data_IF_571529496608
#
_entry.id   IF_571529496608
#
_cell.length_a   1.000
_cell.length_b   1.000
_cell.length_c   1.000
_cell.angle_alpha   90.00
_cell.angle_beta   90.00
_cell.angle_gamma   90.00
#
_symmetry.space_group_name_H-M   'P 1'
#
loop_
_entity.id
_entity.type
_entity.pdbx_description
1 polymer ?
#
# COMPACT_ATOMS: atom_id res chain seq x y z
N UNK A 1 7.48 -5.81 -9.41
CA UNK A 1 7.27 -5.00 -8.38
C UNK A 1 5.64 -4.97 -8.41
N UNK A 2 5.07 -5.11 -7.28
CA UNK A 2 3.85 -5.74 -7.42
C UNK A 2 2.59 -4.48 -7.96
N UNK A 3 1.40 -4.94 -9.08
CA UNK A 3 0.23 -3.77 -9.54
C UNK A 3 -0.66 -4.58 -8.45
N UNK A 4 -1.17 -4.05 -7.34
CA UNK A 4 -2.79 -4.29 -6.71
C UNK A 4 -3.68 -4.08 -7.80
N UNK A 5 -4.33 -5.61 -7.93
CA UNK A 5 -5.71 -4.81 -8.92
C UNK A 5 -6.43 -4.53 -6.98
N UNK A 6 -7.66 -4.18 -7.85
CA UNK A 6 -8.80 -3.32 -6.80
C UNK A 6 -8.60 -4.16 -5.97
N UNK A 7 -8.88 -3.10 -4.24
CA UNK A 7 -8.81 -3.24 -2.92
C UNK A 7 -9.58 -4.65 -2.89
N UNK A 8 -8.95 -5.77 -2.20
CA UNK A 8 -8.96 -6.65 -1.34
C UNK A 8 -10.32 -7.55 -1.18
N UNK A 9 -10.36 -8.53 -1.99
CA UNK A 9 -11.67 -9.57 -2.60
C UNK A 9 -12.46 -9.25 -1.01
N UNK A 10 -13.59 -9.00 -0.87
CA UNK A 10 -14.36 -8.57 -0.03
C UNK A 10 -15.30 -9.89 -0.31
N UNK A 11 -15.61 -10.14 1.27
CA UNK A 11 -16.27 -11.36 1.32
C UNK A 11 -17.57 -11.57 0.46
N UNK A 12 -18.11 -10.35 0.13
CA UNK A 12 -19.70 -10.03 -0.34
C UNK A 12 -19.64 -9.91 -1.95
N UNK A 13 -18.04 -10.78 -2.36
CA UNK A 13 -18.25 -10.67 -3.89
C UNK A 13 -18.81 -12.12 -4.21
N UNK A 14 -20.17 -12.45 -4.75
CA UNK A 14 -20.46 -13.58 -5.17
C UNK A 14 -19.49 -14.54 -6.03
N UNK A 15 -18.85 -14.01 -7.03
CA UNK A 15 -17.77 -14.37 -7.83
C UNK A 15 -16.60 -14.82 -7.76
N UNK A 16 -16.40 -14.16 -5.96
CA UNK A 16 -15.28 -14.46 -5.63
C UNK A 16 -15.11 -15.95 -4.68
N UNK A 17 -16.30 -16.48 -4.11
CA UNK A 17 -17.04 -17.72 -3.68
C UNK A 17 -16.92 -18.48 -5.10
N UNK A 18 -17.45 -18.33 -6.10
CA UNK A 18 -18.20 -19.03 -7.48
C UNK A 18 -16.46 -19.74 -7.64
N UNK A 19 -15.34 -18.59 -8.01
CA UNK A 19 -13.88 -19.23 -8.51
C UNK A 19 -13.54 -20.06 -7.28
N UNK A 20 -13.57 -19.30 -5.85
CA UNK A 20 -12.98 -20.44 -4.95
C UNK A 20 -14.22 -21.97 -4.51
N UNK A 21 -15.10 -22.35 -5.13
CA UNK A 21 -15.73 -23.24 -5.36
C UNK A 21 -15.57 -24.39 -6.57
N UNK A 22 -15.17 -23.23 -7.63
CA UNK A 22 -14.93 -24.15 -9.08
C UNK A 22 -13.40 -24.17 -8.99
N UNK A 23 -12.43 -23.75 -8.14
CA UNK A 23 -11.10 -24.26 -7.90
C UNK A 23 -11.29 -25.74 -6.49
N UNK A 24 -11.74 -25.31 -5.89
CA UNK A 24 -12.21 -26.32 -4.85
C UNK A 24 -12.72 -27.53 -5.97
N UNK A 25 -13.67 -27.76 -6.56
CA UNK A 25 -14.76 -28.63 -7.01
C UNK A 25 -13.43 -28.94 -8.24
N UNK A 26 -13.01 -28.78 -8.79
CA UNK A 26 -11.85 -28.81 -9.98
C UNK A 26 -10.75 -30.02 -9.30
N UNK A 27 -10.28 -29.63 -8.26
CA UNK A 27 -9.19 -30.49 -7.41
C UNK A 27 -9.87 -31.74 -7.08
N UNK A 28 -10.99 -31.30 -6.09
CA UNK A 28 -12.08 -32.72 -5.18
C UNK A 28 -12.07 -33.62 -6.65
N UNK A 29 -12.21 -33.23 -7.89
CA UNK A 29 -13.04 -34.18 -9.16
C UNK A 29 -11.16 -35.17 -8.96
N UNK A 30 -10.29 -34.38 -9.25
CA UNK A 30 -8.77 -34.99 -9.56
C UNK A 30 -8.89 -36.04 -8.18
N UNK A 31 -9.23 -35.62 -6.81
CA UNK A 31 -8.94 -36.37 -6.25
C UNK A 31 -9.94 -37.59 -6.09
N UNK A 32 -10.85 -37.19 -6.30
CA UNK A 32 -11.46 -38.44 -6.51
C UNK A 32 -11.32 -39.27 -7.50
N UNK A 33 -11.01 -38.87 -8.42
CA UNK A 33 -10.67 -40.07 -9.52
C UNK A 33 -9.24 -40.75 -9.58
N UNK A 34 -8.54 -40.17 -8.47
CA UNK A 34 -7.52 -40.63 -7.94
C UNK A 34 -7.96 -41.52 -7.04
N UNK A 35 -9.21 -41.57 -6.32
CA UNK A 35 -9.77 -42.32 -5.23
C UNK A 35 -10.62 -43.34 -5.97
N UNK A 36 -10.86 -43.13 -7.49
CA UNK A 36 -11.72 -44.62 -7.40
C UNK A 36 -10.78 -45.23 -8.44
N UNK A 37 -9.21 -44.60 -9.13
CA UNK A 37 -8.12 -45.35 -9.69
C UNK A 37 -7.78 -46.10 -8.35
N UNK A 38 -7.51 -45.81 -7.19
CA UNK A 38 -6.62 -46.58 -6.35
C UNK A 38 -7.46 -47.75 -5.75
N UNK A 39 -9.04 -47.90 -5.50
CA UNK A 39 -10.28 -48.44 -5.05
C UNK A 39 -9.95 -49.82 -5.95
N UNK A 40 -9.72 -49.49 -7.08
CA UNK A 40 -9.75 -50.86 -8.08
C UNK A 40 -8.54 -51.67 -8.08
N UNK A 41 -7.63 -51.74 -7.20
CA UNK A 41 -6.35 -52.24 -6.66
C UNK A 41 -6.61 -53.04 -5.45
N UNK A 42 -7.72 -52.76 -4.39
CA UNK A 42 -7.21 -53.20 -3.19
C UNK A 42 -9.03 -53.75 -3.02
N UNK A 43 -9.75 -54.49 -3.59
CA UNK A 43 -11.09 -54.72 -3.47
C UNK A 43 -11.32 -55.90 -2.68
N UNK A 44 -10.27 -56.94 -1.97
CA UNK A 44 -10.30 -57.20 -1.30
C UNK A 44 -10.19 -57.63 0.38
N UNK A 45 -10.39 -56.49 1.12
CA UNK A 45 -10.80 -56.41 2.01
C UNK A 45 -11.26 -54.87 2.75
N UNK A 46 -12.34 -55.15 4.10
CA UNK A 46 -12.95 -54.48 4.43
C UNK A 46 -12.46 -53.28 5.13
N UNK A 47 -11.15 -53.06 6.10
CA UNK A 47 -10.52 -52.10 5.89
C UNK A 47 -9.87 -51.31 5.47
N UNK A 48 -9.89 -51.93 4.14
CA UNK A 48 -8.74 -50.40 3.05
C UNK A 48 -10.32 -50.12 2.51
N UNK A 49 -11.54 -49.70 2.78
CA UNK A 49 -12.32 -49.24 2.66
C UNK A 49 -12.52 -47.99 3.87
N UNK A 50 -12.70 -48.35 4.86
CA UNK A 50 -12.29 -47.36 6.15
C UNK A 50 -10.83 -46.36 5.36
N UNK A 51 -10.21 -46.98 5.34
CA UNK A 51 -8.52 -46.38 5.23
C UNK A 51 -8.46 -45.24 4.33
N UNK A 52 -9.70 -45.90 3.04
CA UNK A 52 -9.77 -45.07 1.54
C UNK A 52 -10.05 -43.95 2.32
N UNK A 53 -11.72 -43.90 2.44
CA UNK A 53 -12.65 -43.05 3.36
C UNK A 53 -12.12 -41.86 4.01
N UNK A 54 -11.06 -42.30 5.01
CA UNK A 54 -10.06 -41.42 5.84
C UNK A 54 -9.53 -40.82 5.29
N UNK A 55 -8.84 -41.24 3.81
CA UNK A 55 -8.03 -40.66 3.17
C UNK A 55 -8.49 -39.63 2.23
N UNK A 56 -9.29 -39.60 1.89
CA UNK A 56 -10.28 -39.12 1.00
C UNK A 56 -11.13 -37.84 1.60
N UNK A 57 -11.38 -38.53 2.94
CA UNK A 57 -11.92 -36.71 4.08
C UNK A 57 -10.54 -36.12 4.32
N UNK A 58 -9.69 -36.41 4.43
CA UNK A 58 -8.18 -35.87 5.26
C UNK A 58 -8.06 -34.80 3.97
N UNK A 59 -7.24 -35.73 2.48
CA UNK A 59 -7.10 -34.55 1.54
C UNK A 59 -8.31 -33.39 1.12
N UNK A 60 -10.00 -34.06 1.16
CA UNK A 60 -10.60 -32.94 1.11
C UNK A 60 -10.76 -31.39 1.23
N UNK A 61 -10.39 -31.88 3.06
CA UNK A 61 -10.43 -30.77 3.92
C UNK A 61 -8.83 -30.11 3.90
N UNK A 62 -7.74 -30.90 3.51
CA UNK A 62 -6.46 -30.39 3.31
C UNK A 62 -6.31 -29.43 2.13
N UNK A 63 -7.46 -29.98 1.14
CA UNK A 63 -7.54 -29.07 -0.16
C UNK A 63 -8.24 -27.84 -0.13
N UNK A 64 -9.30 -27.76 0.67
CA UNK A 64 -10.02 -26.78 1.10
C UNK A 64 -9.62 -25.40 1.70
N UNK A 65 -8.83 -26.21 2.58
CA UNK A 65 -7.68 -25.23 3.48
C UNK A 65 -6.45 -24.59 2.61
N UNK A 66 -6.19 -24.93 1.63
CA UNK A 66 -4.89 -24.81 0.63
C UNK A 66 -5.29 -23.50 -0.25
N UNK A 67 -6.83 -24.30 -0.55
CA UNK A 67 -7.76 -23.09 -1.80
C UNK A 67 -7.87 -21.62 -1.28
N UNK A 68 -8.11 -22.13 0.14
CA UNK A 68 -8.33 -20.98 1.10
C UNK A 68 -7.29 -20.12 1.23
N UNK A 69 -6.20 -20.36 1.85
CA UNK A 69 -5.19 -19.88 2.36
C UNK A 69 -4.75 -19.51 1.05
N UNK A 70 -4.67 -20.22 0.04
CA UNK A 70 -4.12 -19.41 -1.37
C UNK A 70 -5.11 -18.29 -2.10
N UNK A 71 -6.54 -18.66 -2.20
CA UNK A 71 -6.76 -17.53 -2.29
C UNK A 71 -6.80 -16.25 -1.58
N UNK A 72 -7.16 -16.00 -0.18
CA UNK A 72 -6.72 -15.33 0.69
C UNK A 72 -5.25 -14.45 0.81
N UNK A 73 -4.53 -15.50 0.72
CA UNK A 73 -2.68 -15.00 0.88
C UNK A 73 -2.25 -14.42 -0.52
N UNK A 74 -2.39 -15.60 -1.85
CA UNK A 74 -1.91 -14.93 -2.99
C UNK A 74 -2.92 -13.70 -3.28
N UNK A 75 -2.55 -12.87 -2.78
CA UNK A 75 -2.77 -11.23 -3.35
C UNK A 75 -2.01 -11.53 -5.00
N UNK A 76 -3.59 -11.58 -5.89
CA UNK A 76 -3.75 -11.72 -7.05
C UNK A 76 -2.74 -10.55 -7.76
N UNK A 77 -1.66 -9.90 -7.08
CA UNK A 77 -1.04 -8.73 -7.27
C UNK A 77 -0.17 -9.09 -8.52
N UNK A 78 -0.89 -8.68 -9.70
CA UNK A 78 0.14 -8.52 -10.87
C UNK A 78 1.67 -7.96 -11.07
N UNK A 79 2.38 -8.75 -10.95
CA UNK A 79 3.92 -8.15 -10.86
C UNK A 79 3.74 -7.84 -12.56
N UNK A 80 4.99 -6.70 -12.31
CA UNK A 80 5.25 -6.08 -13.68
C UNK A 80 6.52 -6.37 -13.98
N UNK A 81 7.41 -7.07 -15.13
CA UNK A 81 8.71 -7.52 -15.05
C UNK A 81 9.31 -6.85 -15.01
N UNK A 82 10.41 -6.60 -14.44
CA UNK A 82 11.44 -5.37 -14.31
C UNK A 82 12.40 -5.47 -15.50
N UNK A 83 12.44 -6.23 -16.27
CA UNK A 83 13.69 -6.81 -17.34
C UNK A 83 12.70 -6.86 -18.41
N UNK A 84 13.33 -6.69 -19.95
CA UNK A 84 13.29 -6.71 -20.66
C UNK A 84 13.50 -8.68 -21.69
N UNK A 85 13.52 -9.37 -20.60
CA UNK A 85 14.01 -10.57 -20.91
C UNK A 85 13.24 -11.27 -22.13
N UNK A 86 13.66 -12.40 -22.93
CA UNK A 86 12.96 -12.87 -23.27
C UNK A 86 12.06 -13.70 -22.86
N UNK A 87 10.83 -13.75 -23.00
CA UNK A 87 9.78 -14.85 -21.70
C UNK A 87 9.96 -15.98 -21.50
N UNK A 88 11.27 -16.69 -22.68
CA UNK A 88 11.53 -18.46 -22.85
C UNK A 88 13.24 -18.11 -21.53
N UNK A 89 14.03 -17.28 -21.11
CA UNK A 89 14.80 -17.04 -19.97
C UNK A 89 13.97 -16.73 -18.67
N UNK A 90 12.73 -16.12 -18.72
CA UNK A 90 11.70 -15.96 -17.39
C UNK A 90 11.50 -16.83 -16.98
N UNK A 91 10.67 -17.46 -18.23
CA UNK A 91 10.09 -19.38 -17.55
C UNK A 91 11.02 -20.37 -17.25
N UNK A 92 12.35 -19.89 -17.85
CA UNK A 92 13.35 -20.87 -17.60
C UNK A 92 14.44 -20.35 -15.87
N UNK A 93 14.13 -19.18 -15.99
CA UNK A 93 14.66 -18.36 -14.44
C UNK A 93 13.28 -18.82 -13.17
N UNK A 94 12.43 -19.20 -13.60
CA UNK A 94 11.08 -19.62 -12.68
C UNK A 94 11.25 -21.22 -12.48
N UNK A 95 11.81 -21.69 -13.53
CA UNK A 95 11.92 -23.43 -13.11
C UNK A 95 13.51 -23.47 -12.55
N UNK A 96 14.52 -22.82 -12.97
CA UNK A 96 15.92 -22.54 -11.51
C UNK A 96 15.57 -23.15 -10.66
N UNK A 97 16.33 -23.74 -9.17
CA UNK A 97 16.04 -23.36 -8.31
C UNK A 97 17.20 -22.68 -7.81
N UNK A 98 16.76 -21.20 -7.12
CA UNK A 98 17.43 -20.23 -6.62
C UNK A 98 17.22 -20.53 -4.61
N UNK A 99 17.68 -19.70 -3.97
CA UNK A 99 17.10 -19.60 -2.69
C UNK A 99 16.17 -18.57 -2.67
N UNK A 100 15.33 -18.06 -3.45
CA UNK A 100 14.19 -17.35 -3.37
C UNK A 100 13.29 -18.15 -4.34
N UNK A 101 14.07 -18.90 -4.73
CA UNK A 101 12.64 -20.20 -5.56
C UNK A 101 11.23 -20.22 -5.05
N UNK A 102 10.27 -20.21 -5.80
CA UNK A 102 8.95 -20.68 -5.83
C UNK A 102 8.80 -22.00 -4.36
N UNK A 103 10.05 -22.54 -5.11
CA UNK A 103 10.08 -24.15 -4.80
C UNK A 103 10.35 -24.19 -3.40
N UNK A 104 11.27 -23.42 -2.28
CA UNK A 104 11.62 -23.17 -1.31
C UNK A 104 11.06 -22.15 -0.23
N UNK A 105 10.52 -20.90 -0.51
CA UNK A 105 10.02 -19.84 0.10
C UNK A 105 8.19 -20.53 0.64
N UNK A 106 8.08 -21.47 -0.39
CA UNK A 106 6.16 -21.67 0.02
C UNK A 106 6.48 -23.50 0.80
N UNK A 107 7.50 -24.07 0.99
CA UNK A 107 7.44 -25.00 1.92
C UNK A 107 7.00 -24.97 3.51
N UNK A 108 7.14 -23.47 3.78
CA UNK A 108 6.61 -23.05 4.79
C UNK A 108 5.32 -23.08 5.22
N UNK A 109 4.43 -22.51 4.13
CA UNK A 109 3.01 -22.79 4.12
C UNK A 109 2.81 -23.84 3.73
N UNK A 110 3.07 -24.62 3.11
CA UNK A 110 2.57 -26.05 2.88
C UNK A 110 2.50 -26.51 4.47
N UNK A 111 3.77 -26.53 5.41
CA UNK A 111 3.78 -27.04 7.12
C UNK A 111 2.64 -26.40 7.32
N UNK A 112 2.30 -25.30 7.40
CA UNK A 112 1.19 -24.64 8.23
C UNK A 112 -0.19 -24.53 7.47
N UNK A 113 -0.03 -25.33 6.36
CA UNK A 113 -1.50 -25.46 5.94
C UNK A 113 -1.23 -27.27 6.61
N UNK A 114 -0.88 -27.94 6.32
CA UNK A 114 -0.76 -29.43 7.06
C UNK A 114 -1.14 -29.35 8.42
N UNK A 115 -0.28 -28.28 9.09
CA UNK A 115 -0.94 -28.14 10.91
C UNK A 115 -1.91 -27.82 10.94
N UNK A 116 -2.22 -27.03 9.99
CA UNK A 116 -4.17 -26.55 10.34
C UNK A 116 -4.80 -27.77 9.91
N UNK A 117 -4.65 -28.32 8.46
CA UNK A 117 -5.26 -29.17 8.38
C UNK A 117 -5.41 -30.40 9.12
N UNK A 118 -4.50 -30.96 10.20
CA UNK A 118 -4.17 -31.81 11.33
C UNK A 118 -5.52 -31.61 12.59
N UNK A 119 -5.04 -30.13 12.45
CA UNK A 119 -5.93 -29.85 13.67
C UNK A 119 -7.51 -29.87 13.35
N UNK A 120 -8.16 -29.60 12.76
CA UNK A 120 -9.15 -29.63 11.90
C UNK A 120 -9.85 -30.98 11.80
N UNK A 121 -8.61 -31.92 11.25
CA UNK A 121 -8.99 -33.60 11.42
C UNK A 121 -9.63 -33.97 12.23
N UNK A 122 -8.45 -33.55 13.31
CA UNK A 122 -8.57 -34.16 14.75
C UNK A 122 -9.67 -33.65 16.02
N UNK A 123 -10.16 -32.46 15.24
CA UNK A 123 -11.49 -32.45 15.44
C UNK A 123 -12.89 -33.10 14.96
N UNK A 124 -12.86 -33.53 13.71
CA UNK A 124 -13.62 -33.88 13.25
C UNK A 124 -13.57 -35.61 13.55
N UNK A 125 -12.37 -35.92 14.14
CA UNK A 125 -12.61 -37.61 14.30
C UNK A 125 -12.74 -37.77 15.87
N UNK A 126 -12.47 -36.77 16.35
CA UNK A 126 -12.99 -36.58 18.35
C UNK A 126 -14.13 -36.53 18.19
N UNK A 127 -14.95 -36.38 17.16
CA UNK A 127 -16.47 -36.15 16.95
C UNK A 127 -17.09 -37.13 16.30
N UNK A 128 -16.49 -37.99 15.65
CA UNK A 128 -16.96 -39.14 14.54
C UNK A 128 -16.61 -40.55 15.36
N UNK A 129 -14.87 -40.64 15.16
CA UNK A 129 -14.53 -42.01 15.60
C UNK A 129 -12.98 -41.69 16.34
N UNK A 130 -12.70 -42.30 17.07
CA UNK A 130 -11.72 -42.34 17.98
C UNK A 130 -10.58 -43.26 17.23
N UNK A 131 -10.95 -44.19 17.03
CA UNK A 131 -10.28 -45.16 16.19
C UNK A 131 -9.15 -44.79 14.44
N UNK A 132 -10.06 -43.27 14.32
CA UNK A 132 -9.57 -42.84 12.98
C UNK A 132 -8.22 -42.41 13.33
N UNK A 133 -7.85 -41.94 14.46
CA UNK A 133 -6.63 -41.42 15.43
C UNK A 133 -5.24 -42.44 14.82
N UNK A 134 -5.26 -43.69 14.76
CA UNK A 134 -4.14 -44.29 14.25
C UNK A 134 -3.48 -43.86 12.68
N UNK A 135 -4.53 -43.26 11.93
CA UNK A 135 -4.51 -43.28 10.41
C UNK A 135 -3.44 -41.70 10.24
N UNK A 136 -3.20 -40.83 11.37
CA UNK A 136 -2.23 -39.92 11.36
C UNK A 136 -1.06 -40.44 11.15
N UNK A 137 -0.45 -41.27 12.15
CA UNK A 137 0.52 -42.11 12.34
C UNK A 137 1.41 -42.80 10.79
N UNK A 138 0.29 -42.86 10.47
CA UNK A 138 0.60 -43.93 9.55
C UNK A 138 1.10 -43.30 8.43
N UNK A 139 3.01 -43.23 8.06
CA UNK A 139 4.10 -42.37 7.46
C UNK A 139 3.76 -41.77 6.10
N UNK A 140 3.24 -43.49 5.32
CA UNK A 140 2.39 -43.62 4.19
C UNK A 140 1.39 -42.34 3.60
N UNK A 141 0.68 -42.50 5.03
CA UNK A 141 -0.38 -41.61 4.33
C UNK A 141 -0.32 -39.84 4.73
N UNK A 142 0.94 -39.53 5.44
CA UNK A 142 1.32 -38.29 5.76
C UNK A 142 2.31 -37.96 4.54
N UNK A 143 3.23 -38.82 3.68
CA UNK A 143 4.08 -38.45 2.51
C UNK A 143 3.09 -37.69 1.38
N UNK A 144 2.67 -39.19 1.14
CA UNK A 144 1.41 -38.54 0.17
C UNK A 144 0.70 -37.56 0.53
N UNK A 145 -0.09 -37.02 1.44
CA UNK A 145 -0.60 -36.12 1.54
C UNK A 145 0.24 -34.40 1.88
N UNK A 146 1.23 -34.59 2.20
CA UNK A 146 2.40 -33.61 2.05
C UNK A 146 2.83 -33.81 0.38
N UNK A 147 2.70 -34.62 0.05
CA UNK A 147 3.30 -34.44 -1.76
C UNK A 147 1.79 -33.82 -2.56
N UNK A 148 0.97 -34.49 -2.33
CA UNK A 148 -0.23 -33.87 -3.11
C UNK A 148 -0.27 -32.10 -2.49
N UNK A 149 -0.75 -31.67 -1.63
CA UNK A 149 -0.51 -30.26 -0.48
C UNK A 149 0.27 -29.46 -1.09
N UNK A 150 1.91 -30.05 -2.05
CA UNK A 150 2.95 -28.99 -1.90
C UNK A 150 2.21 -29.28 -4.08
N UNK A 151 2.47 -30.28 -4.48
CA UNK A 151 1.65 -30.26 -5.80
C UNK A 151 0.88 -28.88 -6.22
N UNK A 152 -0.46 -29.03 -5.27
CA UNK A 152 -0.96 -27.77 -6.03
C UNK A 152 -0.46 -26.43 -5.10
N UNK A 153 -0.26 -25.85 -4.25
CA UNK A 153 0.45 -25.14 -3.94
C UNK A 153 1.75 -24.71 -5.17
N UNK A 154 2.34 -25.58 -5.59
CA UNK A 154 3.44 -25.16 -6.40
C UNK A 154 2.80 -25.36 -8.03
N UNK A 155 2.09 -25.64 -8.13
CA UNK A 155 0.50 -25.70 -9.23
C UNK A 155 0.03 -24.11 -9.66
N UNK A 156 -0.71 -24.07 -8.57
CA UNK A 156 -1.24 -22.46 -8.67
C UNK A 156 -0.23 -21.41 -8.35
N UNK A 157 0.98 -21.58 -7.53
CA UNK A 157 2.32 -19.97 -8.07
C UNK A 157 2.35 -20.29 -9.47
N UNK A 158 2.67 -21.69 -9.78
CA UNK A 158 3.22 -21.62 -11.45
C UNK A 158 2.45 -21.18 -12.24
N UNK A 159 1.50 -21.24 -12.01
CA UNK A 159 -0.22 -20.80 -13.22
C UNK A 159 -0.03 -19.36 -12.71
N UNK A 160 -0.19 -18.75 -11.60
CA UNK A 160 -0.14 -17.16 -11.44
C UNK A 160 0.93 -16.58 -11.76
N UNK A 161 2.43 -16.74 -11.58
CA UNK A 161 3.36 -16.62 -12.27
C UNK A 161 3.42 -16.53 -13.86
N UNK A 162 3.54 -17.85 -14.25
CA UNK A 162 3.35 -17.40 -15.89
C UNK A 162 1.61 -16.72 -16.27
N UNK A 163 0.62 -16.25 -15.48
CA UNK A 163 -0.36 -15.30 -15.87
C UNK A 163 0.19 -14.37 -16.08
N UNK A 164 0.81 -13.92 -15.09
CA UNK A 164 1.51 -12.46 -14.44
C UNK A 164 2.23 -12.76 -15.79
N UNK A 165 3.58 -13.27 -15.94
CA UNK A 165 4.42 -13.07 -16.81
C UNK A 165 3.52 -12.58 -18.53
N UNK A 166 2.57 -13.67 -18.78
CA UNK A 166 1.37 -13.49 -20.14
C UNK A 166 0.90 -12.30 -20.24
N UNK A 167 0.51 -11.85 -19.12
CA UNK A 167 -0.45 -10.43 -18.99
C UNK A 167 0.52 -9.14 -18.93
N UNK A 168 1.26 -9.29 -18.05
CA UNK A 168 1.69 -8.11 -17.39
C UNK A 168 3.25 -7.66 -18.54
N UNK A 169 3.18 -8.30 -19.58
CA UNK A 169 4.06 -8.06 -20.67
C UNK A 169 3.94 -6.49 -21.32
N UNK A 170 5.22 -5.68 -20.76
CA UNK A 170 5.12 -4.12 -20.36
C UNK A 170 5.04 -3.96 -22.45
N UNK A 171 3.91 -2.98 -22.32
CA UNK A 171 3.58 -2.61 -23.53
C UNK A 171 4.18 -1.32 -23.96
N UNK A 172 5.20 -1.19 -25.21
CA UNK A 172 6.36 0.25 -25.35
C UNK A 172 4.69 1.39 -25.50
N UNK A 173 4.39 2.50 -25.18
CA UNK A 173 3.61 3.45 -25.62
C UNK A 173 4.75 4.07 -26.73
N UNK A 174 4.35 4.73 -27.60
CA UNK A 174 4.47 5.63 -28.71
C UNK A 174 5.16 7.11 -28.09
N UNK A 175 6.56 7.56 -28.15
CA UNK A 175 6.34 8.82 -27.94
C UNK A 175 6.54 9.83 -29.14
N UNK A 176 6.04 10.93 -28.46
CA UNK A 176 5.91 12.13 -29.12
C UNK A 176 6.78 12.27 -30.03
N UNK A 177 6.61 12.72 -31.82
CA UNK A 177 7.54 12.76 -32.25
C UNK A 177 8.27 14.57 -32.23
N UNK A 178 9.72 14.13 -32.55
CA UNK A 178 10.85 15.28 -32.62
C UNK A 178 9.66 16.69 -33.24
N UNK A 179 9.05 16.52 -34.15
CA UNK A 179 8.27 17.29 -35.03
C UNK A 179 6.57 18.00 -34.73
N UNK A 180 6.93 19.00 -34.29
CA UNK A 180 4.98 19.83 -34.24
C UNK A 180 4.63 19.83 -35.28
N UNK A 181 3.99 18.67 -35.27
CA UNK A 181 2.54 19.16 -36.13
C UNK A 181 1.47 19.81 -35.80
N UNK A 182 1.07 20.19 -36.86
CA UNK A 182 -0.10 21.69 -36.28
C UNK A 182 -1.51 20.85 -36.58
N UNK A 183 -1.39 19.99 -37.04
CA UNK A 183 -2.60 18.96 -37.25
C UNK A 183 -2.43 17.54 -37.05
N UNK A 184 -2.58 17.27 -35.63
CA UNK A 184 -2.06 16.06 -35.33
C UNK A 184 -3.14 15.05 -35.85
N UNK A 185 -2.46 13.92 -36.22
CA UNK A 185 -3.37 12.74 -36.85
C UNK A 185 -3.39 11.52 -35.30
N UNK A 186 -5.08 11.18 -35.42
CA UNK A 186 -5.62 10.29 -34.69
C UNK A 186 -4.22 9.02 -33.92
N UNK A 187 -3.29 9.33 -34.51
CA UNK A 187 -2.32 8.20 -34.36
C UNK A 187 -1.04 9.21 -33.51
N UNK A 188 -0.86 10.23 -33.69
CA UNK A 188 -0.37 11.19 -33.02
C UNK A 188 -0.85 11.70 -31.69
N UNK A 189 -2.30 11.52 -31.83
CA UNK A 189 -2.87 11.69 -30.24
C UNK A 189 -2.44 10.27 -29.21
N UNK A 190 -2.13 9.02 -29.67
CA UNK A 190 -1.36 8.17 -29.12
C UNK A 190 -0.14 8.12 -28.88
N UNK A 191 0.06 9.10 -28.01
CA UNK A 191 1.37 9.37 -27.46
C UNK A 191 1.47 8.69 -25.74
N UNK A 192 2.41 8.44 -24.85
CA UNK A 192 2.85 8.29 -23.74
C UNK A 192 2.88 9.33 -22.79
N UNK A 193 2.85 10.40 -22.95
CA UNK A 193 2.13 11.95 -22.53
C UNK A 193 0.93 11.90 -22.05
N UNK A 194 -0.19 11.89 -23.35
CA UNK A 194 -1.22 11.93 -23.49
C UNK A 194 -2.03 10.65 -22.36
N UNK A 195 -1.59 9.68 -22.24
CA UNK A 195 -2.16 8.64 -21.30
C UNK A 195 -2.04 9.12 -20.06
N UNK A 196 -1.06 9.88 -19.72
CA UNK A 196 -1.46 10.49 -18.31
C UNK A 196 -2.71 11.24 -18.37
N UNK A 197 -3.16 12.05 -18.95
CA UNK A 197 -4.35 13.46 -18.82
C UNK A 197 -5.56 12.67 -19.47
N UNK A 198 -5.54 11.80 -20.24
CA UNK A 198 -6.80 10.81 -20.45
C UNK A 198 -7.28 9.35 -20.44
N UNK A 199 -6.55 9.13 -19.45
CA UNK A 199 -6.39 7.57 -19.02
C UNK A 199 -6.56 7.65 -17.32
N UNK A 200 -7.45 6.36 -17.54
CA UNK A 200 -7.76 5.60 -15.97
C UNK A 200 -6.62 5.47 -15.10
N UNK A 201 -6.74 5.47 -13.45
CA UNK A 201 -5.49 5.11 -12.88
C UNK A 201 -4.19 3.84 -13.04
N UNK A 202 -5.10 2.74 -14.25
CA UNK A 202 -4.33 1.84 -14.58
C UNK A 202 -3.25 1.82 -15.98
N UNK A 203 -3.71 2.64 -16.41
CA UNK A 203 -3.40 3.23 -18.14
C UNK A 203 -1.72 3.93 -17.42
N UNK A 204 -2.66 5.05 -16.60
CA UNK A 204 -1.11 5.94 -16.00
C UNK A 204 -0.40 4.60 -15.54
N UNK A 205 -0.88 3.90 -15.00
CA UNK A 205 0.69 2.89 -14.57
C UNK A 205 0.91 2.45 -15.03
N UNK A 206 0.83 1.78 -16.05
CA UNK A 206 1.60 1.17 -17.51
C UNK A 206 2.08 2.19 -18.38
N UNK A 207 1.27 3.17 -18.50
CA UNK A 207 2.06 4.45 -19.07
C UNK A 207 3.85 4.38 -18.11
N UNK A 208 3.26 4.78 -16.85
CA UNK A 208 4.66 5.66 -16.02
C UNK A 208 5.76 4.22 -15.93
N UNK A 209 5.13 2.76 -15.90
CA UNK A 209 6.26 2.05 -15.83
C UNK A 209 6.95 1.66 -16.93
N UNK A 210 6.39 2.01 -18.61
CA UNK A 210 6.96 2.39 -19.56
C UNK A 210 7.86 3.78 -19.70
N UNK A 211 7.89 4.54 -18.95
CA UNK A 211 8.89 5.32 -18.82
C UNK A 211 9.99 5.14 -17.86
N UNK A 212 9.21 4.63 -16.76
CA UNK A 212 10.89 3.80 -15.96
C UNK A 212 11.51 3.27 -16.49
N UNK A 213 11.29 2.02 -17.76
CA UNK A 213 12.01 0.89 -18.42
C UNK A 213 12.76 1.97 -19.18
N UNK A 214 12.01 3.07 -19.67
CA UNK A 214 12.77 3.80 -21.07
C UNK A 214 14.03 4.59 -20.14
N UNK A 215 13.63 4.98 -18.55
CA UNK A 215 14.80 5.41 -18.00
C UNK A 215 15.96 4.75 -18.01
N UNK A 216 15.42 3.54 -17.68
CA UNK A 216 16.26 2.42 -16.44
C UNK A 216 17.38 1.92 -17.97
N UNK A 217 16.51 1.76 -19.39
CA UNK A 217 17.61 0.30 -19.92
C UNK A 217 17.46 1.07 -21.37
N UNK A 218 16.29 2.15 -22.36
CA UNK A 218 16.30 1.72 -23.25
C UNK A 218 16.82 3.18 -24.09
N UNK A 219 18.14 3.25 -24.54
CA UNK A 219 19.14 4.21 -25.37
C UNK A 219 18.67 5.09 -26.46
N UNK A 220 17.93 4.14 -27.11
CA UNK A 220 17.28 5.12 -28.67
C UNK A 220 15.75 5.81 -27.53
N UNK A 221 15.13 5.22 -27.03
CA UNK A 221 14.01 5.74 -26.63
C UNK A 221 14.59 7.23 -25.54
N UNK A 222 15.15 7.13 -25.18
CA UNK A 222 16.38 8.53 -24.04
C UNK A 222 16.72 9.37 -24.89
N UNK A 223 17.00 9.14 -25.68
CA UNK A 223 17.59 9.90 -27.12
C UNK A 223 16.35 10.75 -27.48
N UNK A 224 15.33 9.86 -27.98
CA UNK A 224 14.09 10.86 -28.51
C UNK A 224 13.16 12.36 -26.98
N UNK A 225 13.55 11.65 -25.90
CA UNK A 225 13.16 12.26 -24.63
C UNK A 225 14.53 13.55 -24.13
N UNK A 226 15.20 13.16 -24.95
CA UNK A 226 16.81 14.62 -24.80
C UNK A 226 16.72 15.23 -25.55
N UNK A 227 15.57 15.09 -27.10
CA UNK A 227 15.61 15.78 -27.96
C UNK A 227 15.19 17.14 -27.71
N UNK A 228 15.74 18.28 -28.61
CA UNK A 228 14.55 19.21 -28.80
C UNK A 228 13.85 19.69 -29.66
N UNK A 229 12.73 19.84 -29.19
CA UNK A 229 11.24 20.23 -30.26
C UNK A 229 11.63 20.83 -31.72
N UNK A 230 10.80 20.44 -32.72
CA UNK A 230 11.35 21.21 -33.91
C UNK A 230 9.72 21.75 -34.80
N UNK A 231 9.72 23.04 -35.22
CA UNK A 231 10.45 24.14 -35.12
C UNK A 231 10.31 24.50 -33.59
N UNK A 232 11.43 25.57 -32.89
CA UNK A 232 11.19 26.20 -31.73
C UNK A 232 12.66 25.42 -30.67
N UNK A 233 13.58 24.62 -31.00
CA UNK A 233 14.02 23.70 -29.93
C UNK A 233 13.88 23.76 -28.35
N UNK A 234 12.96 23.11 -28.26
CA UNK A 234 12.24 23.30 -26.76
C UNK A 234 12.59 21.92 -26.28
N UNK A 235 12.98 21.22 -25.16
CA UNK A 235 12.61 20.03 -25.04
C UNK A 235 11.46 19.68 -23.99
N UNK A 236 10.77 19.95 -25.15
CA UNK A 236 9.36 19.40 -25.08
C UNK A 236 8.83 18.08 -24.07
N UNK A 237 9.60 16.89 -24.82
CA UNK A 237 9.79 15.76 -23.79
C UNK A 237 10.06 15.60 -22.69
N UNK A 238 11.27 16.54 -22.04
CA UNK A 238 11.86 16.34 -20.96
C UNK A 238 10.93 16.78 -19.77
N UNK A 239 10.41 17.88 -20.59
CA UNK A 239 9.27 19.09 -19.40
C UNK A 239 8.43 18.16 -19.37
N UNK A 240 7.66 17.34 -20.25
CA UNK A 240 6.34 16.56 -20.08
C UNK A 240 6.98 15.45 -19.34
N UNK A 241 7.72 14.70 -19.53
CA UNK A 241 8.35 13.75 -18.15
C UNK A 241 8.25 13.86 -16.99
N UNK A 242 8.77 15.44 -17.13
CA UNK A 242 9.27 16.12 -15.61
C UNK A 242 7.82 16.64 -14.98
N UNK A 243 7.61 17.12 -15.29
CA UNK A 243 6.11 17.45 -14.90
C UNK A 243 5.03 16.46 -14.48
N UNK A 244 4.91 15.54 -15.71
CA UNK A 244 3.88 14.29 -14.66
C UNK A 244 4.88 13.51 -13.53
N UNK A 245 5.93 13.61 -13.54
CA UNK A 245 6.55 12.77 -12.48
C UNK A 245 6.63 13.92 -10.99
N UNK A 246 7.13 14.85 -11.11
CA UNK A 246 6.96 15.97 -10.24
C UNK A 246 5.06 16.01 -10.13
N UNK A 247 4.68 15.63 -10.61
CA UNK A 247 3.35 15.81 -10.39
C UNK A 247 2.74 14.90 -9.53
N UNK A 248 3.35 13.97 -9.79
CA UNK A 248 3.16 12.78 -8.84
C UNK A 248 3.61 12.89 -7.63
N UNK A 249 4.57 13.47 -7.12
CA UNK A 249 5.65 13.20 -6.09
C UNK A 249 4.66 14.33 -5.13
N UNK A 250 4.18 15.69 -6.00
CA UNK A 250 3.54 16.64 -5.25
C UNK A 250 2.31 16.44 -4.63
N UNK A 251 1.46 15.68 -5.46
CA UNK A 251 0.38 14.84 -5.24
C UNK A 251 0.43 14.15 -3.87
N UNK A 252 1.53 12.90 -3.76
CA UNK A 252 1.78 12.22 -2.55
C UNK A 252 2.16 13.61 -1.65
N UNK A 253 3.20 14.53 -1.65
CA UNK A 253 3.39 15.34 -0.90
C UNK A 253 2.19 15.68 -0.24
N UNK A 254 1.39 16.63 -0.87
CA UNK A 254 -0.08 16.97 -0.52
C UNK A 254 -0.80 15.92 0.43
N UNK A 255 -0.93 15.08 0.02
CA UNK A 255 -1.82 13.69 0.88
C UNK A 255 -0.57 13.68 2.14
N UNK A 256 0.39 13.98 2.39
CA UNK A 256 1.01 13.84 3.76
C UNK A 256 1.21 15.39 4.25
N UNK A 257 0.94 16.56 3.66
CA UNK A 257 1.23 17.49 4.37
C UNK A 257 -0.06 17.67 4.90
N UNK A 258 -1.55 17.28 4.41
CA UNK A 258 -2.89 17.49 5.48
C UNK A 258 -2.45 16.32 6.39
N UNK A 259 -2.40 15.16 6.43
CA UNK A 259 -2.04 14.22 7.29
C UNK A 259 -1.41 15.10 8.17
N UNK A 260 -0.39 15.34 8.08
CA UNK A 260 0.43 16.08 9.65
C UNK A 260 -0.32 17.44 9.83
N UNK A 261 -0.83 18.26 9.41
CA UNK A 261 -1.81 19.30 9.78
C UNK A 261 -2.95 18.38 10.81
N UNK A 262 -3.65 17.66 9.92
CA UNK A 262 -4.53 16.65 11.10
C UNK A 262 -3.75 16.81 11.86
N UNK A 263 -2.18 15.56 12.60
CA UNK A 263 -1.51 15.47 13.55
C UNK A 263 -1.22 16.48 14.20
N UNK A 264 -0.96 18.06 13.49
CA UNK A 264 -0.47 19.31 14.63
C UNK A 264 -1.58 19.66 15.50
N UNK A 265 -2.80 19.55 14.80
CA UNK A 265 -4.21 19.92 15.12
C UNK A 265 -4.41 19.48 16.27
N UNK A 266 -4.38 17.97 16.28
CA UNK A 266 -3.90 16.91 17.75
C UNK A 266 -3.26 17.51 18.25
N UNK A 267 -2.16 17.72 17.99
CA UNK A 267 -1.02 17.78 19.40
C UNK A 267 -1.24 19.00 19.97
N UNK A 268 -1.69 20.39 19.25
CA UNK A 268 -2.58 21.88 19.74
C UNK A 268 -3.49 21.78 20.42
N UNK A 269 -4.27 20.56 20.21
CA UNK A 269 -5.77 20.04 21.09
C UNK A 269 -5.17 19.76 22.81
N UNK A 270 -4.24 18.40 21.95
CA UNK A 270 -3.52 17.94 23.71
C UNK A 270 -2.97 19.18 24.22
N UNK A 271 -2.63 19.88 23.70
CA UNK A 271 -1.62 20.70 24.38
C UNK A 271 -2.61 21.91 25.38
N UNK A 272 -3.46 22.08 24.15
CA UNK A 272 -4.96 23.02 25.38
C UNK A 272 -4.96 22.57 26.42
N UNK A 273 -5.34 21.30 25.83
CA UNK A 273 -6.38 20.43 27.39
C UNK A 273 -4.49 20.74 28.39
N UNK A 274 -3.66 20.45 28.10
CA UNK A 274 -2.48 19.86 28.91
C UNK A 274 -2.33 21.88 30.27
N UNK A 275 -2.44 23.13 28.84
CA UNK A 275 -2.11 23.84 29.52
C UNK A 275 -3.37 24.86 30.50
N UNK A 276 -4.73 24.17 29.72
CA UNK A 276 -6.09 25.35 30.27
C UNK A 276 -6.38 23.89 31.59
N UNK A 277 -5.33 24.46 32.71
CA UNK A 277 -5.48 23.80 34.03
C UNK A 277 -7.19 24.53 34.32
N UNK A 278 -7.61 23.43 35.52
CA UNK A 278 -8.52 23.94 35.58
C UNK A 278 -8.69 25.24 37.06
N UNK A 279 -8.76 25.98 36.74
CA UNK A 279 -8.38 27.35 37.52
C UNK A 279 -10.24 28.17 37.38
N UNK A 280 -11.16 28.29 38.08
CA UNK A 280 -12.34 29.01 38.10
C UNK A 280 -12.17 29.85 38.43
N UNK A 281 -11.63 30.89 38.12
CA UNK A 281 -11.26 32.38 38.21
C UNK A 281 -10.55 33.53 37.49
N UNK A 282 -10.11 32.59 36.38
CA UNK A 282 -9.63 33.44 34.81
C UNK A 282 -10.67 33.97 33.82
N UNK A 283 -11.76 34.30 34.23
CA UNK A 283 -12.97 34.60 33.22
C UNK A 283 -13.27 35.81 33.90
N UNK A 284 -12.82 37.03 34.50
CA UNK A 284 -12.87 37.86 34.60
C UNK A 284 -11.98 39.05 33.80
N UNK A 285 -12.69 39.14 32.39
CA UNK A 285 -12.10 40.41 31.42
C UNK A 285 -11.85 41.90 32.30
N UNK A 286 -11.30 42.84 31.49
CA UNK A 286 -10.80 44.01 32.28
C UNK A 286 -11.88 44.66 32.10
N UNK A 287 -12.93 44.49 31.77
CA UNK A 287 -14.17 45.29 31.93
C UNK A 287 -14.74 45.42 33.08
N UNK A 288 -14.43 44.06 34.22
CA UNK A 288 -15.03 43.98 35.00
C UNK A 288 -14.24 45.13 36.09
N UNK A 289 -13.19 45.01 36.25
CA UNK A 289 -11.72 45.73 36.78
C UNK A 289 -12.27 46.77 36.56
N UNK A 290 -12.63 47.90 35.46
CA UNK A 290 -13.03 49.11 35.16
C UNK A 290 -14.04 49.21 35.69
N UNK A 291 -15.16 48.79 36.10
CA UNK A 291 -16.29 49.31 36.49
C UNK A 291 -15.96 49.03 38.24
N UNK A 292 -15.10 48.68 38.74
CA UNK A 292 -14.97 48.75 40.09
C UNK A 292 -14.25 50.19 40.94
N UNK A 293 -14.12 50.93 39.67
CA UNK A 293 -13.70 52.33 39.59
C UNK A 293 -14.42 53.84 39.42
N UNK A 294 -15.87 53.08 39.28
CA UNK A 294 -16.89 53.98 38.95
C UNK A 294 -17.23 54.29 40.47
N UNK A 295 -17.43 55.62 40.68
CA UNK A 295 -17.97 56.54 42.07
C UNK A 295 -19.45 56.04 41.87
N UNK A 296 -19.85 55.35 43.75
CA UNK A 296 -20.82 54.68 43.86
C UNK A 296 -22.10 55.37 43.67
N UNK A 297 -22.12 56.87 43.01
CA UNK A 297 -23.57 57.75 43.04
C UNK A 297 -23.89 57.48 41.36
N UNK A 298 -23.91 56.44 40.43
CA UNK A 298 -24.04 56.21 39.16
C UNK A 298 -24.62 55.07 39.02
N UNK A 299 -24.59 54.03 40.46
CA UNK A 299 -25.48 52.62 40.32
C UNK A 299 -27.32 52.88 40.47
N UNK A 300 -27.80 52.98 39.11
CA UNK A 300 -29.19 53.11 39.04
C UNK A 300 -29.28 51.23 39.32
N UNK A 301 -30.49 51.08 39.89
CA UNK A 301 -31.16 49.74 40.50
C UNK A 301 -31.68 49.44 39.25
N UNK A 302 -31.22 48.29 38.37
CA UNK A 302 -31.50 47.41 37.58
C UNK A 302 -31.97 46.33 38.01
N UNK A 303 -33.15 46.07 38.10
CA UNK A 303 -33.76 44.97 38.54
C UNK A 303 -33.57 43.97 37.81
N UNK A 304 -32.62 44.00 36.69
CA UNK A 304 -32.58 42.80 35.29
C UNK A 304 -31.35 42.06 36.14
N UNK A 305 -30.72 42.38 37.54
CA UNK A 305 -29.76 41.24 37.74
C UNK A 305 -30.42 39.71 38.12
N UNK A 306 -31.35 40.25 39.50
CA UNK A 306 -32.09 39.24 39.76
C UNK A 306 -32.14 37.75 38.55
N UNK A 307 -32.47 38.26 37.36
CA UNK A 307 -32.36 36.79 36.58
C UNK A 307 -31.42 36.86 36.07
N UNK A 308 -30.30 37.33 35.57
CA UNK A 308 -29.10 37.17 35.12
C UNK A 308 -28.45 36.06 36.16
N UNK A 309 -28.48 35.96 37.54
CA UNK A 309 -27.84 35.18 38.77
C UNK A 309 -28.35 34.14 38.89
N UNK A 310 -30.06 34.30 38.42
CA UNK A 310 -30.53 32.43 38.48
C UNK A 310 -30.26 31.76 37.08
N UNK A 311 -29.84 32.71 35.93
CA UNK A 311 -29.29 31.99 35.07
C UNK A 311 -28.29 31.52 35.04
N UNK A 312 -27.18 32.03 35.90
CA UNK A 312 -25.80 31.67 35.97
C UNK A 312 -25.76 30.57 37.10
N UNK A 313 -26.64 30.33 37.90
CA UNK A 313 -26.53 29.33 39.05
C UNK A 313 -27.37 28.28 38.50
N UNK A 314 -28.08 28.40 37.27
CA UNK A 314 -29.21 26.93 36.95
C UNK A 314 -27.91 26.58 35.46
N UNK A 315 -27.07 27.31 35.20
CA UNK A 315 -25.93 26.78 34.41
C UNK A 315 -24.73 26.11 34.93
N UNK A 316 -24.35 26.72 36.29
CA UNK A 316 -23.15 26.34 37.48
C UNK A 316 -23.73 24.86 37.59
N UNK A 317 -25.11 24.79 37.75
CA UNK A 317 -25.96 23.82 38.23
C UNK A 317 -25.87 22.44 37.61
N UNK A 318 -25.75 22.83 35.69
CA UNK A 318 -26.23 22.52 34.68
C UNK A 318 -24.82 21.43 34.74
N UNK A 319 -23.71 22.37 34.37
CA UNK A 319 -22.10 22.18 34.37
C UNK A 319 -21.74 21.18 35.57
N UNK A 320 -22.06 21.03 36.51
CA UNK A 320 -21.90 20.13 37.75
C UNK A 320 -22.74 18.90 37.95
N UNK A 321 -23.80 19.00 36.94
CA UNK A 321 -24.68 17.37 36.77
C UNK A 321 -23.94 16.91 35.82
N UNK A 322 -23.62 17.44 34.74
CA UNK A 322 -23.09 17.19 33.51
C UNK A 322 -21.66 16.53 34.27
N UNK A 323 -20.97 17.52 34.82
CA UNK A 323 -19.14 16.41 35.52
C UNK A 323 -19.33 15.47 36.20
N UNK A 324 -20.73 14.74 36.52
CA UNK A 324 -20.87 13.71 37.62
C UNK A 324 -21.33 12.77 36.53
N UNK A 325 -21.52 12.98 35.34
CA UNK A 325 -21.65 12.13 34.54
C UNK A 325 -20.60 11.26 34.61
N UNK A 326 -20.08 10.33 34.61
CA UNK A 326 -19.01 9.35 35.06
C UNK A 326 -17.89 9.37 33.68
N UNK A 327 -17.50 9.79 33.18
CA UNK A 327 -16.71 9.84 31.87
C UNK A 327 -16.13 8.48 31.61
N UNK A 328 -15.82 7.97 32.73
CA UNK A 328 -15.01 6.35 32.71
C UNK A 328 -15.44 5.12 32.14
N UNK A 329 -16.79 5.28 31.95
CA UNK A 329 -17.86 4.26 31.60
C UNK A 329 -18.06 4.35 30.06
N UNK A 330 -18.65 5.69 29.46
CA UNK A 330 -18.86 5.85 28.05
C UNK A 330 -17.52 5.79 27.35
N UNK A 331 -16.59 6.15 27.29
CA UNK A 331 -14.85 5.88 27.00
C UNK A 331 -14.88 4.64 26.35
N UNK A 332 -15.47 3.44 27.04
CA UNK A 332 -15.44 2.01 27.04
C UNK A 332 -16.33 1.34 25.75
N UNK A 333 -17.19 2.54 25.96
CA UNK A 333 -18.44 1.74 24.97
C UNK A 333 -18.31 2.71 24.09
N UNK A 334 -17.87 3.63 23.98
CA UNK A 334 -17.28 4.94 22.43
C UNK A 334 -15.95 4.10 21.74
N UNK A 335 -15.24 3.31 22.91
CA UNK A 335 -14.10 2.60 21.73
C UNK A 335 -14.57 1.22 21.11
N UNK A 336 -15.32 0.51 22.02
CA UNK A 336 -16.04 -0.97 21.09
C UNK A 336 -17.05 -0.23 20.55
N UNK A 337 -17.69 0.48 20.12
CA UNK A 337 -18.51 1.17 19.13
C UNK A 337 -17.69 0.97 18.04
N UNK A 338 -17.12 2.02 18.19
CA UNK A 338 -15.47 2.85 17.27
C UNK A 338 -15.04 1.18 16.50
N UNK A 339 -14.49 0.67 17.33
CA UNK A 339 -14.03 -0.73 17.21
C UNK A 339 -14.85 -1.76 16.09
N UNK A 340 -16.24 -1.26 17.01
CA UNK A 340 -17.45 -2.33 15.61
C UNK A 340 -17.33 -1.65 14.64
N UNK A 341 -17.51 -0.19 14.26
CA UNK A 341 -17.74 1.05 13.13
C UNK A 341 -16.79 0.37 12.69
N UNK A 342 -15.37 0.36 12.77
CA UNK A 342 -13.94 0.20 12.12
C UNK A 342 -14.46 -0.95 11.18
N UNK A 343 -15.49 -2.34 11.76
CA UNK A 343 -15.66 -3.59 11.22
C UNK A 343 -16.24 -3.54 9.73
N UNK A 344 -17.31 -2.24 10.03
CA UNK A 344 -18.17 -1.88 8.88
C UNK A 344 -17.77 -0.91 7.85
N UNK A 345 -17.15 -0.04 8.14
CA UNK A 345 -16.73 0.98 7.17
C UNK A 345 -15.33 0.98 7.50
N UNK A 346 -14.13 1.00 6.36
CA UNK A 346 -12.91 0.61 6.26
C UNK A 346 -12.47 1.83 6.45
N UNK A 347 -11.32 1.57 7.57
CA UNK A 347 -10.72 2.96 8.24
C UNK A 347 -9.78 3.46 7.01
N UNK A 348 -9.82 5.15 7.15
CA UNK A 348 -9.81 5.72 6.11
C UNK A 348 -7.81 5.34 5.71
N UNK A 349 -6.95 5.01 5.16
CA UNK A 349 -6.24 4.81 4.69
C UNK A 349 -5.57 5.97 3.94
N UNK A 350 -4.22 6.29 4.83
CA UNK A 350 -3.31 7.61 4.40
C UNK A 350 -2.80 7.40 3.25
N UNK A 351 -2.51 6.19 2.83
CA UNK A 351 -1.54 6.21 1.34
C UNK A 351 -2.53 4.87 0.94
N UNK A 352 -2.87 4.89 -0.50
CA UNK A 352 -3.01 3.51 -1.51
C UNK A 352 -1.98 2.90 -1.93
N UNK A 353 -1.65 1.92 -2.08
CA UNK A 353 -0.71 1.06 -2.56
C UNK A 353 -0.08 1.70 -3.69
N UNK A 354 -1.48 2.24 -4.81
CA UNK A 354 -1.10 2.74 -6.33
C UNK A 354 -0.31 4.12 -6.28
N UNK A 355 -0.58 4.93 -4.70
CA UNK A 355 0.00 6.02 -5.09
C UNK A 355 1.64 6.10 -4.19
N UNK A 356 1.78 4.95 -3.61
CA UNK A 356 3.17 4.47 -3.28
C UNK A 356 3.74 3.71 -4.85
N UNK A 357 3.38 3.10 -5.36
CA UNK A 357 3.67 2.48 -6.74
C UNK A 357 4.22 3.60 -7.52
N UNK A 358 3.32 4.62 -7.71
CA UNK A 358 3.42 5.77 -8.89
C UNK A 358 4.63 6.72 -8.68
N UNK A 359 4.94 6.79 -6.97
CA UNK A 359 5.84 7.71 -6.80
C UNK A 359 7.25 7.43 -6.50
N UNK A 360 6.95 5.94 -6.37
CA UNK A 360 8.42 4.94 -6.45
C UNK A 360 8.77 5.24 -8.11
N UNK A 361 7.94 4.61 -8.76
CA UNK A 361 8.24 5.12 -10.09
C UNK A 361 8.73 6.25 -10.69
N UNK A 362 8.33 7.10 -9.98
CA UNK A 362 8.24 8.77 -10.85
C UNK A 362 9.46 8.79 -10.07
N UNK A 363 9.98 8.61 -8.93
CA UNK A 363 11.36 9.34 -8.42
C UNK A 363 12.65 8.15 -9.06
N UNK A 364 12.74 6.65 -9.75
CA UNK A 364 13.57 5.74 -9.97
C UNK A 364 13.52 6.57 -11.17
N UNK A 365 12.20 6.82 -12.02
CA UNK A 365 12.31 7.36 -13.25
C UNK A 365 13.34 8.90 -13.01
N UNK A 366 12.77 9.78 -12.25
CA UNK A 366 13.62 10.69 -12.67
C UNK A 366 15.52 10.62 -12.27
N UNK A 367 15.33 9.93 -10.98
CA UNK A 367 16.57 9.28 -10.92
C UNK A 367 17.99 9.05 -11.91
N UNK A 368 16.90 8.01 -12.77
CA UNK A 368 17.82 7.32 -13.86
C UNK A 368 17.72 8.01 -14.99
N UNK A 369 16.74 9.30 -15.36
CA UNK A 369 16.66 10.28 -16.59
C UNK A 369 18.06 11.10 -15.93
N UNK A 370 17.99 11.46 -14.72
CA UNK A 370 19.30 12.85 -14.68
C UNK A 370 20.85 12.27 -14.63
N UNK A 371 20.99 10.78 -14.50
CA UNK A 371 22.13 10.04 -14.29
C UNK A 371 22.47 9.82 -15.58
N UNK A 372 21.60 9.66 -16.90
CA UNK A 372 21.28 9.44 -17.94
C UNK A 372 22.08 10.72 -18.38
N UNK A 373 21.51 11.67 -17.94
CA UNK A 373 21.39 13.11 -18.82
C UNK A 373 23.00 13.39 -19.11
N UNK A 374 24.06 12.94 -17.21
CA UNK A 374 25.47 13.05 -17.71
C UNK A 374 26.19 13.07 -19.37
N UNK A 375 25.63 11.83 -19.86
CA UNK A 375 26.37 11.68 -20.90
C UNK A 375 25.80 11.40 -21.99
N UNK A 376 24.18 11.23 -22.30
CA UNK A 376 23.38 11.63 -23.37
C UNK A 376 22.65 12.46 -23.43
N UNK A 377 22.89 13.76 -22.99
CA UNK A 377 21.99 14.81 -22.93
C UNK A 377 22.72 15.93 -23.90
N UNK A 378 22.56 15.90 -24.83
CA UNK A 378 23.92 17.05 -25.39
C UNK A 378 23.39 18.46 -25.64
N UNK A 379 21.97 18.81 -24.67
CA UNK A 379 21.69 20.08 -24.72
C UNK A 379 21.50 20.72 -23.38
N UNK A 380 21.95 20.23 -21.85
CA UNK A 380 22.04 19.71 -20.92
C UNK A 380 20.37 20.65 -20.06
N UNK A 381 19.48 20.09 -20.90
CA UNK A 381 18.20 20.64 -20.47
C UNK A 381 17.70 19.80 -19.22
N UNK A 382 18.27 18.82 -19.19
CA UNK A 382 18.03 18.16 -18.18
C UNK A 382 18.42 18.66 -16.96
N UNK A 383 19.64 18.57 -17.25
CA UNK A 383 21.15 19.26 -16.01
C UNK A 383 20.38 20.57 -15.51
N UNK A 384 20.08 21.54 -16.09
CA UNK A 384 19.07 22.32 -15.78
C UNK A 384 18.26 22.58 -14.65
N UNK A 385 17.80 21.37 -14.58
CA UNK A 385 16.44 21.07 -13.89
C UNK A 385 16.66 20.53 -12.15
N UNK A 386 18.45 19.89 -12.41
CA UNK A 386 18.41 19.29 -11.18
C UNK A 386 17.90 19.58 -10.06
N UNK A 387 18.74 21.08 -9.90
CA UNK A 387 18.66 21.49 -8.43
C UNK A 387 16.90 21.46 -7.81
N UNK A 388 16.10 22.00 -9.17
CA UNK A 388 14.82 22.00 -8.86
C UNK A 388 14.11 20.51 -8.53
N UNK A 389 14.19 20.01 -8.79
CA UNK A 389 14.45 18.57 -8.88
C UNK A 389 14.49 17.90 -7.41
N UNK A 390 15.70 18.26 -7.06
CA UNK A 390 16.15 17.92 -5.81
C UNK A 390 15.48 18.58 -4.40
N UNK A 391 15.23 19.82 -4.95
CA UNK A 391 14.57 20.39 -4.03
C UNK A 391 12.87 19.82 -3.62
N UNK A 392 12.10 19.40 -4.90
CA UNK A 392 11.01 18.66 -4.70
C UNK A 392 10.73 17.10 -3.88
N UNK A 393 12.21 16.71 -4.04
CA UNK A 393 12.21 15.34 -3.66
C UNK A 393 12.70 15.64 -1.73
N UNK A 394 13.59 16.41 -1.37
CA UNK A 394 13.61 16.74 -0.59
C UNK A 394 12.14 17.29 0.59
N UNK A 395 11.46 18.16 0.16
CA UNK A 395 9.95 18.85 0.67
C UNK A 395 8.88 17.38 0.71
N UNK A 396 8.58 16.21 -0.17
CA UNK A 396 8.74 14.78 0.09
C UNK A 396 9.66 14.39 1.21
N UNK A 397 10.64 14.41 1.57
CA UNK A 397 11.43 13.28 2.33
C UNK A 397 10.87 14.11 3.58
N UNK A 398 11.09 15.17 3.95
CA UNK A 398 10.55 16.23 5.12
C UNK A 398 9.16 16.13 5.74
N UNK A 399 8.53 15.85 4.94
CA UNK A 399 6.90 16.02 4.80
C UNK A 399 6.56 14.11 4.89
N UNK A 400 7.39 13.39 4.78
CA UNK A 400 7.35 11.84 5.44
C UNK A 400 7.82 11.75 6.61
N UNK A 401 9.09 12.31 7.05
CA UNK A 401 9.42 12.31 8.35
C UNK A 401 8.79 12.93 9.19
N UNK A 402 8.10 13.93 9.16
CA UNK A 402 7.06 14.70 9.87
C UNK A 402 6.11 13.80 10.12
N UNK A 403 5.43 13.01 9.14
CA UNK A 403 4.53 12.11 9.72
C UNK A 403 4.70 10.57 10.38
N UNK A 404 6.18 10.21 9.80
CA UNK A 404 6.60 9.04 10.29
C UNK A 404 6.96 9.32 11.93
N UNK A 405 6.87 10.32 12.34
CA UNK A 405 7.35 10.98 13.63
C UNK A 405 5.63 11.26 14.36
N UNK A 406 4.91 11.59 13.69
CA UNK A 406 3.49 11.83 13.94
C UNK A 406 2.37 10.79 13.94
N UNK A 407 2.52 9.80 13.30
CA UNK A 407 1.36 8.53 12.95
C UNK A 407 1.15 7.93 14.10
N UNK A 408 1.50 7.94 15.34
CA UNK A 408 1.04 7.12 16.65
C UNK A 408 0.00 7.94 17.14
N UNK A 409 0.06 9.36 17.04
CA UNK A 409 -1.28 10.46 17.64
C UNK A 409 -2.48 10.36 16.48
N UNK A 410 -2.72 9.18 15.39
CA UNK A 410 -3.99 9.54 14.68
C UNK A 410 -4.71 8.51 15.25
N UNK A 411 -6.61 9.04 15.14
CA UNK A 411 -7.27 7.90 15.86
C UNK A 411 -7.35 6.43 15.19
N UNK A 412 -7.88 5.73 16.08
CA UNK A 412 -8.28 4.14 15.77
C UNK A 412 -9.04 4.38 14.14
N UNK A 413 -9.73 5.36 13.46
CA UNK A 413 -9.87 5.36 12.54
C UNK A 413 -9.52 5.56 11.32
N UNK A 414 -7.99 5.61 11.23
CA UNK A 414 -7.03 5.42 10.23
C UNK A 414 -6.33 4.46 10.45
N UNK A 415 -5.90 3.70 9.45
CA UNK A 415 -5.15 2.17 9.22
C UNK A 415 -3.81 2.72 9.13
N UNK A 416 -3.34 2.28 10.82
CA UNK A 416 -1.76 2.35 10.50
C UNK A 416 -0.72 1.52 9.54
N UNK A 417 -1.15 0.63 8.86
CA UNK A 417 -0.53 -0.42 7.78
C UNK A 417 0.01 0.11 6.79
N UNK A 418 0.63 1.29 6.83
CA UNK A 418 1.28 2.06 5.83
C UNK A 418 2.65 1.85 6.04
N UNK A 419 3.56 1.37 6.82
CA UNK A 419 4.94 1.08 7.19
C UNK A 419 5.29 0.46 5.91
N UNK A 420 5.40 -0.46 5.78
CA UNK A 420 6.07 -0.83 4.60
C UNK A 420 5.83 -0.27 3.23
N UNK A 421 4.59 0.80 3.29
CA UNK A 421 4.85 1.43 1.78
C UNK A 421 5.70 2.80 1.92
N UNK A 422 5.44 3.23 3.19
CA UNK A 422 6.24 4.77 3.61
C UNK A 422 8.16 4.32 3.48
N UNK A 423 8.07 2.40 3.90
CA UNK A 423 9.42 2.10 3.81
C UNK A 423 10.33 1.94 2.42
N UNK A 424 9.18 1.49 1.77
CA UNK A 424 9.36 1.85 0.17
C UNK A 424 10.03 2.19 -0.74
N UNK A 425 8.85 3.97 0.05
CA UNK A 425 9.18 5.29 -0.99
C UNK A 425 10.25 5.71 -0.23
N UNK A 426 10.87 5.47 1.04
CA UNK A 426 12.26 6.26 2.33
C UNK A 426 12.95 5.67 1.59
N UNK A 427 13.08 4.47 0.79
CA UNK A 427 14.35 3.20 0.06
C UNK A 427 14.65 3.93 -1.22
N UNK A 428 13.11 4.06 -2.25
CA UNK A 428 13.72 5.14 -3.68
C UNK A 428 13.88 6.24 -3.51
N UNK A 429 13.54 7.21 -2.52
CA UNK A 429 14.25 8.59 -2.21
C UNK A 429 15.81 8.28 -1.98
N UNK A 430 16.65 7.43 -1.04
CA UNK A 430 17.35 7.37 -1.05
C UNK A 430 18.47 6.90 -1.43
N UNK A 431 17.88 5.76 -2.35
CA UNK A 431 18.47 5.54 -3.64
C UNK A 431 19.03 6.55 -4.95
N UNK A 432 17.54 7.33 -4.60
CA UNK A 432 17.34 8.17 -5.94
C UNK A 432 18.72 9.18 -5.74
N UNK A 433 19.19 9.84 -4.42
CA UNK A 433 19.74 10.51 -4.14
C UNK A 433 21.25 9.97 -4.39
N UNK A 434 21.28 8.78 -3.55
CA UNK A 434 22.77 7.99 -3.93
C UNK A 434 23.19 8.41 -4.69
N UNK A 435 22.15 8.43 -6.12
CA UNK A 435 22.76 7.91 -7.81
C UNK A 435 22.99 9.44 -8.07
N UNK A 436 22.16 10.32 -7.69
CA UNK A 436 22.51 11.76 -7.78
C UNK A 436 23.74 12.27 -7.44
N UNK A 437 23.98 12.14 -6.28
CA UNK A 437 25.18 12.92 -5.20
C UNK A 437 26.53 11.67 -6.11
N UNK A 438 26.60 10.47 -6.82
CA UNK A 438 27.55 10.55 -7.73
C UNK A 438 27.87 10.83 -8.54
N UNK A 439 27.51 11.64 -9.23
CA UNK A 439 27.09 12.34 -10.50
C UNK A 439 27.46 13.81 -10.58
N UNK A 440 26.33 14.29 -9.67
CA UNK A 440 26.33 15.84 -9.55
C UNK A 440 27.13 16.08 -7.84
N UNK A 441 27.89 15.31 -7.39
CA UNK A 441 28.33 15.48 -6.54
C UNK A 441 28.85 16.88 -5.85
N UNK A 442 29.36 17.88 -6.90
CA UNK A 442 29.33 19.08 -6.99
C UNK A 442 28.42 20.14 -6.38
N UNK A 443 27.12 19.95 -7.15
CA UNK A 443 25.95 20.46 -7.07
C UNK A 443 25.51 20.53 -5.03
N UNK A 444 25.49 19.42 -4.46
CA UNK A 444 25.56 19.01 -3.23
C UNK A 444 26.84 20.37 -2.31
N UNK A 445 28.01 20.88 -2.74
CA UNK A 445 28.82 21.50 -2.10
C UNK A 445 28.61 22.90 -2.44
N UNK A 446 28.35 23.06 -3.54
CA UNK A 446 27.74 24.58 -3.61
C UNK A 446 27.03 24.95 -2.33
N UNK A 447 26.67 26.23 -2.32
CA UNK A 447 26.19 26.84 -1.46
C UNK A 447 24.71 27.33 -1.45
N UNK A 448 24.27 26.33 -2.45
CA UNK A 448 22.65 26.92 -3.59
C UNK A 448 21.71 25.70 -1.97
N UNK A 449 22.13 25.33 -1.51
CA UNK A 449 21.14 24.65 -0.33
C UNK A 449 21.64 25.38 0.88
N UNK A 450 20.19 25.25 1.51
CA UNK A 450 19.88 26.02 2.88
C UNK A 450 20.27 25.12 3.62
N UNK A 451 20.85 25.84 4.45
CA UNK A 451 21.44 25.02 6.13
C UNK A 451 20.47 23.62 6.22
N UNK A 452 19.51 23.70 6.70
CA UNK A 452 18.38 22.94 7.11
C UNK A 452 18.37 22.05 5.87
N UNK A 453 18.30 22.31 4.08
CA UNK A 453 18.26 21.05 3.09
C UNK A 453 19.91 20.44 3.36
N UNK A 454 20.61 21.25 3.79
CA UNK A 454 22.27 20.73 3.30
C UNK A 454 21.92 19.56 5.22
N UNK A 455 21.41 19.92 5.81
CA UNK A 455 21.44 19.03 7.05
C UNK A 455 20.13 17.41 6.58
N UNK A 456 19.09 17.74 5.82
CA UNK A 456 18.13 17.13 5.48
C UNK A 456 19.24 15.98 4.15
N UNK A 457 20.23 16.47 3.80
CA UNK A 457 20.37 15.51 2.51
C UNK A 457 22.17 14.98 3.34
N UNK A 458 22.02 15.79 4.44
CA UNK A 458 23.57 14.41 5.30
C UNK A 458 22.88 13.18 6.30
N UNK A 459 21.35 13.62 5.98
CA UNK A 459 20.62 12.38 6.63
C UNK A 459 20.09 11.02 5.56
N UNK A 460 19.99 11.56 5.17
CA UNK A 460 19.55 10.32 3.47
C UNK A 460 21.05 9.70 2.61
N UNK A 461 21.67 10.40 2.54
CA UNK A 461 23.18 10.12 2.19
C UNK A 461 24.14 9.42 3.45
#
# INVERSE_FOLDING_TARGET
>A
MNVAAEEVLEWKNATNWAFLGALSFGECLNLFLIFINARHHDSNNSEGEDVASAKFAFLFISLVLVSFDFYFNTNFQYTLPQSTFKIQNMLLALLTPSADSVYLFRIKNVFSCIKNATIIWLGYQLIYDIYGIRFIITTSILIHVFLTVYRINLTYTLATEVLNLIVMQPYPFELPSKYNVAEPGAKEFKHLMNVFDFGDTTHKLFALYDLRLIAMSDFNRRQEIFALSVPGNFPRNWISAKNICIGIIDSLNDIFVQVNEVIKSIKMHDAALIYCDRSPSSGRTREERLRRTLHPALREKDDKNERFENVAKDEANKEKLQQKLKPNQLSKYDKLVKKILCLWYPPKRTITFLNQTLAVYSIETIANFMVCSYEEDAYGSVQGDVEHIIRRLLVLSNSIDSYSKGKHMLDSQWRIDDELMIKNINTALKECFDLISRQFGEIFKDGQFNDDEQAALRRLL
#
